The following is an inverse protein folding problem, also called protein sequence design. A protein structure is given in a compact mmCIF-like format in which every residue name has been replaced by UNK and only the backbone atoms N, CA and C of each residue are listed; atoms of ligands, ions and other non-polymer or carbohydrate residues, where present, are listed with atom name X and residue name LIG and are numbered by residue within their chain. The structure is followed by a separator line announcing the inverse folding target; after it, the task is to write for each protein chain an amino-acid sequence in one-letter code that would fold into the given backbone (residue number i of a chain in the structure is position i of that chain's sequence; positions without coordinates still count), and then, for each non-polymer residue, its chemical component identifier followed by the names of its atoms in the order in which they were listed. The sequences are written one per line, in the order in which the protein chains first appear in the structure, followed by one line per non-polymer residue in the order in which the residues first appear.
data_IF_781357604583
#
_entry.id   IF_781357604583
#
_cell.length_a   1.000
_cell.length_b   1.000
_cell.length_c   1.000
_cell.angle_alpha   90.00
_cell.angle_beta   90.00
_cell.angle_gamma   90.00
#
_symmetry.space_group_name_H-M   'P 1'
#
loop_
_entity.id
_entity.type
_entity.pdbx_description
1 polymer ?
#
# COMPACT_ATOMS: atom_id res chain seq x y z
N UNK A 1 28.11 3.54 -20.67
CA UNK A 1 28.44 2.24 -20.10
C UNK A 1 26.35 2.21 -20.38
N UNK A 2 25.83 1.32 -21.09
CA UNK A 2 24.44 1.13 -21.64
C UNK A 2 24.32 -0.22 -20.46
N UNK A 3 22.91 0.80 -19.61
CA UNK A 3 22.81 0.21 -18.68
C UNK A 3 21.14 -0.98 -19.23
N UNK A 4 21.97 -2.05 -18.93
CA UNK A 4 20.87 -3.43 -19.09
C UNK A 4 19.32 -3.11 -19.09
N UNK A 5 19.04 -2.98 -19.70
CA UNK A 5 17.20 -2.54 -19.37
C UNK A 5 16.82 -3.87 -19.07
N UNK A 6 15.65 -2.81 -17.54
CA UNK A 6 15.19 -3.69 -16.87
C UNK A 6 13.72 -4.61 -17.43
N UNK A 7 14.45 -5.60 -17.48
CA UNK A 7 12.61 -6.23 -18.45
C UNK A 7 11.52 -6.07 -17.54
N UNK A 8 10.67 -5.62 -18.55
CA UNK A 8 8.96 -5.55 -18.20
C UNK A 8 8.29 -7.10 -18.56
N UNK A 9 8.00 -8.26 -17.91
CA UNK A 9 7.61 -9.21 -18.44
C UNK A 9 6.38 -8.93 -19.10
N UNK A 10 6.13 -9.72 -20.44
CA UNK A 10 4.59 -9.39 -20.73
C UNK A 10 3.49 -9.79 -19.91
N UNK A 11 3.71 -10.66 -19.01
CA UNK A 11 2.87 -10.97 -18.27
C UNK A 11 2.81 -10.37 -17.17
N UNK A 12 3.19 -8.85 -17.02
CA UNK A 12 2.97 -7.93 -15.62
C UNK A 12 2.03 -6.67 -16.81
N UNK A 13 1.65 -6.71 -17.92
CA UNK A 13 0.92 -5.59 -18.48
C UNK A 13 -0.91 -6.27 -18.98
N UNK A 14 -0.84 -7.69 -18.88
CA UNK A 14 -1.81 -8.33 -18.48
C UNK A 14 -2.51 -8.49 -16.99
N UNK A 15 -1.80 -8.48 -16.20
CA UNK A 15 -2.08 -9.35 -14.78
C UNK A 15 -2.60 -7.72 -14.18
N UNK A 16 -2.22 -6.47 -14.10
CA UNK A 16 -3.17 -5.80 -13.33
C UNK A 16 -3.74 -4.09 -14.62
N UNK A 17 -3.98 -3.69 -13.51
CA UNK A 17 -4.57 -2.17 -14.50
C UNK A 17 -3.65 -1.20 -14.59
N UNK A 18 -3.84 -0.10 -15.84
CA UNK A 18 -3.53 0.50 -16.73
C UNK A 18 -2.25 1.54 -15.39
N UNK A 19 -3.41 1.77 -14.20
CA UNK A 19 -3.06 2.44 -13.56
C UNK A 19 -1.91 1.74 -12.83
N UNK A 20 -1.83 0.32 -12.36
CA UNK A 20 -0.28 -0.43 -11.63
C UNK A 20 0.73 -0.46 -12.95
N UNK A 21 0.24 -0.56 -14.22
CA UNK A 21 1.42 -0.15 -15.19
C UNK A 21 1.78 0.65 -15.42
N UNK A 22 1.36 1.88 -15.38
CA UNK A 22 1.91 3.01 -15.37
C UNK A 22 2.81 3.16 -14.35
N UNK A 23 2.31 2.96 -13.28
CA UNK A 23 3.26 3.16 -11.99
C UNK A 23 4.91 2.15 -12.11
N UNK A 24 4.63 1.03 -12.62
CA UNK A 24 5.59 0.02 -12.59
C UNK A 24 6.74 0.56 -13.79
N UNK A 25 5.79 1.00 -15.33
CA UNK A 25 6.85 1.46 -15.83
C UNK A 25 7.61 2.91 -15.54
N UNK A 26 6.83 3.29 -14.45
CA UNK A 26 7.90 4.54 -13.99
C UNK A 26 9.31 4.11 -12.59
N UNK A 27 8.34 3.16 -11.99
CA UNK A 27 9.50 2.53 -11.46
C UNK A 27 10.48 1.93 -12.06
N UNK A 28 10.74 1.06 -13.79
CA UNK A 28 11.14 0.78 -14.59
C UNK A 28 12.09 1.53 -15.01
N UNK A 29 11.87 2.83 -15.40
CA UNK A 29 12.27 3.91 -15.84
C UNK A 29 13.77 5.00 -14.58
N UNK A 30 13.16 4.28 -13.58
CA UNK A 30 13.61 5.35 -12.24
C UNK A 30 12.97 6.53 -11.97
N UNK A 31 11.92 6.79 -12.53
CA UNK A 31 10.97 7.85 -12.17
C UNK A 31 10.49 7.71 -10.92
N UNK A 32 10.21 6.51 -10.20
CA UNK A 32 9.52 6.76 -9.11
C UNK A 32 10.35 6.97 -7.60
N UNK A 33 9.95 8.07 -7.05
CA UNK A 33 11.03 8.57 -6.23
C UNK A 33 10.83 7.68 -4.90
N UNK A 34 9.91 6.71 -4.56
CA UNK A 34 9.65 5.48 -3.37
C UNK A 34 11.21 4.39 -4.11
N UNK A 35 11.38 4.25 -5.11
CA UNK A 35 13.02 3.28 -5.13
C UNK A 35 13.56 3.61 -5.40
N UNK A 36 14.45 4.10 -4.12
CA UNK A 36 16.07 4.00 -4.24
C UNK A 36 17.30 3.37 -4.31
N UNK A 37 16.75 2.02 -4.51
CA UNK A 37 17.70 1.33 -4.16
C UNK A 37 17.70 0.63 -5.86
N UNK A 38 19.14 -0.25 -5.62
CA UNK A 38 19.51 -0.70 -7.45
C UNK A 38 18.22 -2.35 -7.38
N UNK A 39 18.20 -2.32 -8.43
CA UNK A 39 17.21 -3.87 -8.92
C UNK A 39 17.92 -4.26 -10.31
N UNK A 40 17.66 -5.57 -10.46
CA UNK A 40 17.63 -6.19 -12.13
C UNK A 40 16.85 -6.18 -12.90
N UNK A 41 15.35 -7.00 -11.76
CA UNK A 41 13.71 -6.63 -12.67
C UNK A 41 12.99 -6.62 -12.01
N UNK A 42 11.45 -6.48 -12.21
CA UNK A 42 10.10 -6.86 -11.03
C UNK A 42 9.50 -8.13 -11.97
N UNK A 43 9.07 -8.83 -10.60
CA UNK A 43 7.96 -9.57 -11.69
C UNK A 43 6.66 -9.45 -10.85
N UNK A 44 5.31 -10.13 -10.97
CA UNK A 44 4.59 -10.01 -10.21
C UNK A 44 4.66 -11.53 -9.81
N UNK A 45 4.39 -11.78 -8.33
CA UNK A 45 3.95 -13.06 -7.90
C UNK A 45 2.71 -13.83 -9.01
N UNK A 46 2.94 -15.35 -9.37
CA UNK A 46 1.91 -16.06 -9.47
C UNK A 46 0.50 -15.78 -9.02
N UNK A 47 -0.68 -15.68 -10.16
CA UNK A 47 -2.32 -15.45 -9.29
C UNK A 47 -2.03 -13.90 -8.70
N UNK A 48 -1.26 -12.49 -8.68
CA UNK A 48 -1.59 -11.37 -8.38
C UNK A 48 -2.83 -11.26 -8.92
N UNK A 49 -3.69 -11.08 -8.17
CA UNK A 49 -4.72 -9.95 -8.21
C UNK A 49 -4.43 -8.68 -7.40
N UNK A 50 -5.02 -7.30 -7.75
CA UNK A 50 -5.38 -6.21 -7.22
C UNK A 50 -5.96 -6.26 -6.07
N UNK A 51 -5.49 -5.87 -4.60
CA UNK A 51 -6.12 -5.96 -3.66
C UNK A 51 -7.72 -4.92 -3.96
N UNK A 52 -8.86 -5.80 -3.46
CA UNK A 52 -9.87 -4.94 -3.89
C UNK A 52 -10.25 -3.78 -3.00
N UNK A 53 -10.57 -2.56 -2.71
CA UNK A 53 -10.86 -1.49 -2.20
C UNK A 53 -11.26 -1.89 -0.75
N UNK A 54 -11.46 -2.78 -0.46
CA UNK A 54 -12.43 -2.78 0.36
C UNK A 54 -11.31 -4.60 1.63
N UNK A 55 -10.22 -5.13 0.65
CA UNK A 55 -9.77 -5.86 1.25
C UNK A 55 -8.65 -5.74 2.58
N UNK A 56 -9.01 -5.22 3.41
CA UNK A 56 -8.16 -4.36 4.37
C UNK A 56 -8.07 -2.95 4.28
N UNK A 57 -8.78 -2.10 4.65
CA UNK A 57 -9.09 -0.46 4.90
C UNK A 57 -7.62 0.02 4.85
N UNK A 58 -6.35 -0.32 6.06
CA UNK A 58 -5.70 0.20 6.53
C UNK A 58 -4.58 -0.40 6.36
N UNK A 59 -4.39 -1.61 5.57
CA UNK A 59 -2.84 -2.32 5.22
C UNK A 59 -2.58 -2.40 3.75
N UNK A 60 -3.60 -2.84 2.83
CA UNK A 60 -3.34 -3.53 1.76
C UNK A 60 -4.24 -2.94 0.43
N UNK A 61 -5.42 -2.32 0.68
CA UNK A 61 -6.53 -1.29 -0.05
C UNK A 61 -5.45 -1.42 -1.27
N UNK A 62 -6.17 -0.97 -2.51
CA UNK A 62 -6.15 -0.77 -3.33
C UNK A 62 -3.77 -0.64 -3.93
N UNK A 63 -3.88 -1.62 -3.55
CA UNK A 63 -2.52 -2.15 -4.03
C UNK A 63 -2.18 -3.27 -5.10
N UNK A 64 -1.01 -3.35 -5.42
CA UNK A 64 -0.46 -4.79 -6.15
C UNK A 64 0.26 -5.14 -5.45
N UNK A 65 1.03 -6.59 -5.35
CA UNK A 65 1.50 -7.30 -4.63
C UNK A 65 3.09 -7.61 -6.12
N UNK A 66 3.93 -6.61 -5.72
CA UNK A 66 5.59 -6.97 -7.29
C UNK A 66 6.49 -7.61 -6.03
N UNK A 67 7.07 -8.26 -7.22
CA UNK A 67 8.37 -8.53 -6.07
C UNK A 67 9.93 -7.67 -6.86
N UNK A 68 10.69 -7.55 -6.38
CA UNK A 68 12.14 -6.85 -7.25
C UNK A 68 13.17 -7.65 -6.67
N UNK A 69 13.90 -8.39 -8.07
CA UNK A 69 14.89 -9.02 -8.09
C UNK A 69 15.99 -8.66 -8.26
N UNK A 70 16.97 -9.26 -8.01
CA UNK A 70 18.86 -8.85 -7.76
C UNK A 70 19.17 -7.63 -6.98
N UNK A 71 18.12 -7.56 -5.58
CA UNK A 71 18.38 -6.13 -4.53
C UNK A 71 19.66 -6.61 -4.10
N UNK A 72 20.41 -5.59 -3.48
CA UNK A 72 21.39 -6.31 -2.47
C UNK A 72 21.17 -6.97 -1.36
N UNK A 73 20.31 -7.32 -1.06
CA UNK A 73 19.81 -8.33 -0.13
C UNK A 73 19.12 -8.81 -0.69
N UNK A 74 19.28 -9.29 -1.39
CA UNK A 74 18.11 -10.71 -2.11
C UNK A 74 17.16 -10.18 -2.33
N UNK A 75 15.81 -11.14 -2.93
CA UNK A 75 14.41 -10.44 -3.28
C UNK A 75 13.72 -9.82 -2.62
N UNK A 76 13.28 -8.54 -2.79
CA UNK A 76 12.07 -7.89 -1.86
C UNK A 76 10.67 -7.65 -2.76
N UNK A 77 9.85 -8.69 -1.92
CA UNK A 77 8.42 -7.88 -1.92
C UNK A 77 7.67 -7.26 -1.42
N UNK A 78 6.95 -6.24 -2.57
CA UNK A 78 6.18 -5.24 -1.67
C UNK A 78 4.90 -5.13 -2.52
N UNK A 79 3.90 -4.19 -1.61
CA UNK A 79 3.11 -4.00 -1.97
C UNK A 79 3.57 -2.53 -3.07
N UNK A 80 3.00 -2.54 -4.01
CA UNK A 80 2.52 -0.98 -5.14
C UNK A 80 1.33 -0.22 -4.72
N UNK A 81 1.15 0.36 -4.23
CA UNK A 81 -0.20 1.19 -3.79
C UNK A 81 -0.67 2.15 -5.36
N UNK A 82 -2.11 2.62 -5.26
CA UNK A 82 -2.19 3.61 -6.23
C UNK A 82 -1.66 4.60 -6.92
N UNK A 83 -1.44 5.29 -5.59
CA UNK A 83 -0.47 6.38 -5.51
C UNK A 83 0.83 6.48 -5.89
N UNK A 84 1.54 5.46 -5.98
CA UNK A 84 2.71 4.58 -6.67
C UNK A 84 3.86 4.73 -5.52
N UNK A 85 3.44 4.39 -4.11
CA UNK A 85 3.99 4.34 -2.69
C UNK A 85 4.32 2.63 -2.74
N UNK A 86 5.14 2.25 -2.19
CA UNK A 86 5.63 1.03 -1.67
C UNK A 86 5.72 0.54 -0.63
N UNK A 87 5.32 -0.66 -0.10
CA UNK A 87 5.24 -1.32 1.53
C UNK A 87 5.63 -2.26 1.46
N UNK A 88 6.83 -2.97 2.08
CA UNK A 88 7.04 -4.24 2.20
C UNK A 88 6.08 -4.35 3.47
N UNK A 89 6.08 -6.05 3.62
CA UNK A 89 4.98 -6.62 4.90
C UNK A 89 5.85 -5.94 6.27
N UNK A 90 7.04 -5.77 6.14
CA UNK A 90 7.93 -5.37 7.49
C UNK A 90 7.51 -4.07 7.62
N UNK A 91 7.24 -3.13 7.06
CA UNK A 91 6.87 -1.87 7.12
C UNK A 91 5.32 -1.24 7.38
N UNK A 92 4.72 -2.86 6.56
CA UNK A 92 2.88 -2.45 7.22
C UNK A 92 3.16 -2.89 8.69
N UNK A 93 3.83 -4.14 9.48
CA UNK A 93 3.94 -4.68 10.27
C UNK A 93 4.24 -3.45 11.69
N UNK A 94 5.53 -2.96 10.50
CA UNK A 94 5.93 -1.62 11.68
C UNK A 94 4.79 -0.46 11.90
N UNK A 95 4.56 -0.21 10.67
CA UNK A 95 2.67 1.02 11.00
C UNK A 95 1.65 -0.09 11.94
N UNK A 96 1.46 -1.01 11.68
CA UNK A 96 0.20 -1.28 12.79
C UNK A 96 0.90 -1.51 14.26
N UNK A 97 1.79 -2.03 14.52
CA UNK A 97 2.90 -1.60 15.71
C UNK A 97 2.54 -0.50 16.14
N UNK A 98 3.15 0.67 15.64
CA UNK A 98 3.03 2.17 15.98
C UNK A 98 1.44 2.53 15.94
N UNK A 99 0.54 2.29 15.48
CA UNK A 99 -0.82 2.30 15.80
C UNK A 99 -1.34 1.99 16.96
N UNK A 100 -1.10 0.52 17.48
CA UNK A 100 -1.15 -0.16 18.70
C UNK A 100 -0.60 1.00 19.94
N UNK A 101 0.34 0.86 19.98
CA UNK A 101 1.15 1.90 20.77
C UNK A 101 0.98 3.08 20.57
N UNK A 102 0.46 3.96 19.78
CA UNK A 102 -0.31 5.27 19.53
C UNK A 102 -1.63 5.29 20.35
N UNK A 103 -2.37 4.24 19.67
CA UNK A 103 -4.12 3.96 20.89
C UNK A 103 -3.46 3.94 22.22
N UNK A 104 -2.75 2.75 22.64
CA UNK A 104 -2.39 2.59 23.71
C UNK A 104 -1.68 4.20 25.00
N UNK A 105 -0.89 4.72 24.55
CA UNK A 105 -0.77 6.09 24.64
C UNK A 105 -1.87 6.89 24.79
N UNK A 106 -3.05 6.93 23.90
CA UNK A 106 -4.09 8.16 23.69
C UNK A 106 -4.75 7.03 25.24
N UNK A 107 -5.28 6.42 25.07
CA UNK A 107 -6.08 5.26 26.07
C UNK A 107 -5.61 5.98 27.88
N UNK A 108 -4.22 5.88 27.59
CA UNK A 108 -3.40 6.74 28.83
C UNK A 108 -3.71 7.80 29.31
N UNK A 109 -4.26 8.82 28.52
CA UNK A 109 -3.82 9.88 28.88
C UNK A 109 -5.82 10.35 28.73
N UNK A 110 -6.90 9.39 28.29
CA UNK A 110 -8.11 9.99 28.00
C UNK A 110 -8.21 9.58 29.54
N UNK A 111 -7.59 8.71 29.71
CA UNK A 111 -7.98 8.08 31.65
C UNK A 111 -7.99 8.71 32.66
N UNK A 112 -7.22 9.68 32.26
CA UNK A 112 -6.76 11.27 33.21
C UNK A 112 -7.80 11.86 33.56
N UNK A 113 -8.93 12.27 32.31
CA UNK A 113 -9.41 12.79 32.33
C UNK A 113 -11.37 12.27 31.81
N UNK A 114 -11.45 10.96 32.53
CA UNK A 114 -12.72 9.87 32.50
C UNK A 114 -13.87 10.96 31.91
N UNK A 115 -14.14 11.82 32.85
CA UNK A 115 -15.46 13.03 32.82
C UNK A 115 -15.36 13.47 31.79
N UNK A 116 -13.92 13.64 30.52
CA UNK A 116 -14.50 14.56 28.95
C UNK A 116 -15.05 13.17 28.17
N UNK A 117 -14.80 12.26 28.50
CA UNK A 117 -15.77 11.33 27.53
C UNK A 117 -14.76 11.02 26.09
N UNK A 118 -13.71 11.35 26.27
CA UNK A 118 -13.34 11.67 25.18
C UNK A 118 -13.06 10.38 24.58
N UNK A 119 -12.84 9.24 24.73
CA UNK A 119 -12.88 7.78 23.92
C UNK A 119 -13.95 7.49 23.24
N UNK A 120 -15.08 7.55 23.71
CA UNK A 120 -16.10 7.38 22.99
C UNK A 120 -16.64 8.21 21.56
N UNK A 121 -15.99 9.47 21.91
CA UNK A 121 -15.68 10.67 20.57
C UNK A 121 -14.63 10.20 19.93
N UNK A 122 -13.90 10.36 20.05
CA UNK A 122 -12.63 9.53 19.22
C UNK A 122 -12.98 8.58 18.53
N UNK A 123 -13.67 7.31 19.36
CA UNK A 123 -13.67 6.27 18.37
C UNK A 123 -15.16 6.31 17.28
N UNK A 124 -16.19 7.18 17.52
CA UNK A 124 -17.73 7.81 16.75
C UNK A 124 -16.52 8.26 15.71
N UNK A 125 -15.58 9.14 15.84
CA UNK A 125 -15.05 9.86 15.10
C UNK A 125 -14.34 9.37 14.11
N UNK A 126 -13.71 8.29 14.11
CA UNK A 126 -13.11 7.23 13.61
C UNK A 126 -13.75 6.46 12.82
N UNK A 127 -15.24 5.94 13.24
CA UNK A 127 -15.89 4.45 12.59
C UNK A 127 -16.81 5.90 11.70
N UNK A 128 -16.92 7.07 12.06
CA UNK A 128 -17.02 7.83 10.67
C UNK A 128 -16.39 8.55 9.21
N UNK A 129 -14.82 8.60 9.93
CA UNK A 129 -13.98 8.66 8.66
C UNK A 129 -13.73 7.05 8.17
N UNK A 130 -13.98 6.14 8.66
CA UNK A 130 -13.77 4.88 7.79
C UNK A 130 -14.69 4.58 7.14
N UNK A 131 -15.99 4.81 6.90
CA UNK A 131 -17.11 4.32 6.90
C UNK A 131 -17.55 5.78 5.66
N UNK A 132 -17.04 7.33 5.41
CA UNK A 132 -16.71 7.69 4.02
C UNK A 132 -15.69 7.01 3.37
N UNK A 133 -14.71 6.52 3.89
CA UNK A 133 -13.57 5.47 3.25
C UNK A 133 -14.37 4.51 2.06
N UNK A 134 -15.38 4.00 3.10
CA UNK A 134 -15.96 2.72 2.30
C UNK A 134 -16.67 3.24 1.34
N UNK A 135 -17.46 4.01 1.51
CA UNK A 135 -18.49 4.96 0.57
C UNK A 135 -17.96 5.41 -0.68
N UNK A 136 -16.90 6.14 -0.68
CA UNK A 136 -15.77 6.37 -1.88
C UNK A 136 -14.75 5.41 -2.19
N UNK A 137 -15.33 4.39 -1.97
CA UNK A 137 -14.80 2.77 -2.50
C UNK A 137 -15.66 2.49 -3.72
N UNK A 138 -16.88 3.13 -3.59
CA UNK A 138 -18.05 2.22 -4.07
C UNK A 138 -18.40 2.94 -5.24
N UNK A 139 -18.00 3.77 -5.71
CA UNK A 139 -18.23 4.97 -6.89
C UNK A 139 -16.74 4.32 -7.80
N UNK A 140 -17.13 3.05 -8.45
CA UNK A 140 -16.91 3.22 -10.30
C UNK A 140 -17.69 3.72 -10.91
N UNK A 141 -17.45 4.41 -11.51
CA UNK A 141 -18.42 4.94 -12.87
C UNK A 141 -18.64 4.06 -13.61
N UNK A 142 -19.93 3.75 -13.58
CA UNK A 142 -21.24 3.12 -14.46
C UNK A 142 -20.12 2.60 -15.68
N UNK A 143 -19.65 1.44 -16.57
CA UNK A 143 -19.21 1.27 -17.90
C UNK A 143 -20.63 1.53 -18.12
N UNK A 144 -21.38 2.28 -18.82
CA UNK A 144 -22.68 2.40 -19.70
C UNK A 144 -22.01 2.73 -21.27
#
# INVERSE_FOLDING_TARGET
MAGRAKQLPLELINACSNLFQSHIKAIVEGKNPHVTFPFKGIKLPRDTKEHCPFTDLEEVRNSVTIQFLGTPHGNITAHLFNDGTLKTSTMMHQENNRRREQEAGLLVEENKFPHLNQTPLRTQAYNRKMARIEMHGTTQPGVS
#
